data_IF_547393844304
#
_entry.id   IF_547393844304
#
_cell.length_a   1.000
_cell.length_b   1.000
_cell.length_c   1.000
_cell.angle_alpha   90.00
_cell.angle_beta   90.00
_cell.angle_gamma   90.00
#
_symmetry.space_group_name_H-M   'P 1'
#
loop_
_entity.id
_entity.type
_entity.pdbx_description
1 polymer ?
#
# COMPACT_ATOMS: atom_id res chain seq x y z
N UNK A 1 -42.46 22.45 -22.65
CA UNK A 1 -42.41 21.04 -21.71
C UNK A 1 -41.05 20.71 -21.99
N UNK A 2 -40.30 20.45 -23.17
CA UNK A 2 -38.96 19.78 -22.93
C UNK A 2 -37.93 20.32 -22.84
N UNK A 3 -37.72 21.54 -22.76
CA UNK A 3 -36.56 22.30 -21.74
C UNK A 3 -36.53 22.12 -20.39
N UNK A 4 -37.11 21.36 -20.11
CA UNK A 4 -36.77 21.65 -18.10
C UNK A 4 -36.59 19.96 -17.52
N UNK A 5 -36.63 18.95 -19.19
CA UNK A 5 -36.13 17.19 -18.60
C UNK A 5 -34.52 17.63 -19.02
N UNK A 6 -34.28 18.51 -19.43
CA UNK A 6 -32.56 18.43 -20.36
C UNK A 6 -31.87 19.14 -18.91
N UNK A 7 -32.42 19.84 -18.16
CA UNK A 7 -31.73 20.66 -16.99
C UNK A 7 -31.55 19.87 -15.26
N UNK A 8 -32.95 18.93 -15.46
CA UNK A 8 -32.85 18.25 -14.59
C UNK A 8 -31.45 16.53 -14.02
N UNK A 9 -31.55 16.66 -15.62
CA UNK A 9 -30.65 15.04 -16.21
C UNK A 9 -29.14 15.82 -15.62
N UNK A 10 -28.82 16.90 -16.42
CA UNK A 10 -27.44 17.29 -15.81
C UNK A 10 -27.15 17.88 -14.40
N UNK A 11 -28.15 18.38 -13.79
CA UNK A 11 -27.77 18.33 -12.31
C UNK A 11 -27.67 16.96 -11.74
N UNK A 12 -28.41 16.02 -11.78
CA UNK A 12 -28.05 14.52 -11.36
C UNK A 12 -26.95 13.84 -11.54
N UNK A 13 -26.12 14.09 -12.63
CA UNK A 13 -25.00 13.52 -12.87
C UNK A 13 -23.83 14.38 -12.33
N UNK A 14 -24.11 15.87 -11.91
CA UNK A 14 -22.89 16.05 -11.33
C UNK A 14 -23.06 16.29 -9.54
N UNK A 15 -24.00 15.63 -9.06
CA UNK A 15 -24.23 15.23 -7.98
C UNK A 15 -23.75 13.83 -7.53
N UNK A 16 -23.58 13.00 -8.05
CA UNK A 16 -22.99 11.87 -8.45
C UNK A 16 -21.40 12.00 -7.59
N UNK A 17 -20.69 12.76 -8.37
CA UNK A 17 -19.29 13.07 -8.95
C UNK A 17 -18.43 13.18 -7.31
N UNK A 18 -19.38 13.81 -6.43
CA UNK A 18 -18.58 14.45 -5.30
C UNK A 18 -18.73 13.44 -3.91
N UNK A 19 -19.31 12.49 -4.40
CA UNK A 19 -18.93 11.40 -2.89
C UNK A 19 -17.32 10.83 -2.90
N UNK A 20 -16.78 12.07 -2.73
CA UNK A 20 -15.11 11.81 -2.32
C UNK A 20 -15.33 10.56 -0.92
N UNK A 21 -15.46 9.10 -0.92
CA UNK A 21 -15.26 8.49 0.24
C UNK A 21 -14.31 8.98 0.71
N UNK A 22 -14.17 9.52 1.61
CA UNK A 22 -13.27 9.96 2.93
C UNK A 22 -13.41 8.68 3.81
N UNK A 23 -11.92 8.34 3.06
CA UNK A 23 -12.08 6.50 4.49
C UNK A 23 -11.76 7.14 5.70
N UNK A 24 -12.05 7.39 6.71
CA UNK A 24 -11.31 7.77 7.61
C UNK A 24 -10.43 6.62 8.30
N UNK A 25 -9.07 7.26 8.54
CA UNK A 25 -8.32 6.12 9.03
C UNK A 25 -8.86 5.70 10.24
N UNK A 26 -8.36 4.60 10.66
CA UNK A 26 -8.44 4.00 11.62
C UNK A 26 -7.41 3.14 12.23
N UNK A 27 -6.81 3.83 13.68
CA UNK A 27 -5.42 3.61 14.32
C UNK A 27 -5.66 2.16 14.52
N UNK A 28 -6.59 1.72 14.98
CA UNK A 28 -7.30 0.30 16.27
C UNK A 28 -6.55 -0.62 15.14
N UNK A 29 -6.69 -0.71 13.42
CA UNK A 29 -6.43 -1.75 12.79
C UNK A 29 -4.87 -1.99 12.88
N UNK A 30 -3.94 -1.48 13.56
CA UNK A 30 -2.63 -1.74 13.84
C UNK A 30 -2.95 -1.75 15.25
N UNK A 31 -2.18 -3.33 15.42
CA UNK A 31 -1.78 -3.79 16.89
C UNK A 31 -0.52 -3.35 17.23
N UNK A 32 -0.04 -3.11 17.96
CA UNK A 32 1.36 -2.49 18.59
C UNK A 32 2.00 -3.44 19.39
N UNK A 33 2.80 -4.65 19.15
CA UNK A 33 3.59 -5.48 20.17
C UNK A 33 3.74 -4.72 21.61
N UNK A 34 3.57 -5.39 23.05
CA UNK A 34 4.19 -5.19 24.56
C UNK A 34 5.76 -4.55 23.93
N UNK A 35 5.86 -3.54 24.55
CA UNK A 35 7.23 -3.36 24.58
C UNK A 35 7.73 -2.31 23.42
N UNK A 36 7.50 -2.33 22.27
CA UNK A 36 7.07 -1.20 20.99
C UNK A 36 6.75 0.22 21.42
N UNK A 37 7.53 1.35 20.71
CA UNK A 37 6.83 2.40 21.09
C UNK A 37 5.52 3.10 20.22
N UNK A 38 5.21 3.69 20.70
CA UNK A 38 3.25 3.45 19.73
C UNK A 38 4.07 4.79 18.59
N UNK A 39 3.32 4.24 17.40
CA UNK A 39 3.43 4.83 15.92
C UNK A 39 2.57 6.34 15.77
N UNK A 40 3.71 7.10 15.18
CA UNK A 40 2.65 8.34 15.43
C UNK A 40 2.44 8.78 13.40
N UNK A 41 0.95 8.53 13.17
CA UNK A 41 0.57 8.28 11.83
C UNK A 41 0.91 9.81 11.58
N UNK A 42 1.09 10.05 10.68
CA UNK A 42 0.74 11.21 9.66
C UNK A 42 -0.99 11.55 9.52
N UNK A 43 -1.31 12.67 10.01
CA UNK A 43 -2.95 13.19 9.38
C UNK A 43 -2.90 12.97 7.80
N UNK A 44 -2.39 13.17 6.85
CA UNK A 44 -2.73 12.91 5.49
C UNK A 44 -2.59 11.12 4.98
N UNK A 45 -2.26 10.30 6.25
CA UNK A 45 -1.88 9.23 5.68
C UNK A 45 -2.27 8.02 6.99
N UNK A 46 -3.50 8.15 7.55
CA UNK A 46 -3.67 7.10 8.87
C UNK A 46 -4.16 5.83 8.05
N UNK A 47 -3.97 4.58 8.71
CA UNK A 47 -4.31 3.82 8.15
C UNK A 47 -5.73 3.15 7.69
N UNK A 48 -5.69 2.65 6.72
CA UNK A 48 -7.17 2.08 6.51
C UNK A 48 -7.04 0.56 6.07
N UNK A 49 -7.79 -0.48 5.95
CA UNK A 49 -7.93 -1.90 5.57
C UNK A 49 -7.81 -1.64 4.00
N UNK A 50 -8.23 -0.50 2.63
CA UNK A 50 -7.93 -0.68 1.94
C UNK A 50 -6.19 -0.28 1.59
N UNK A 51 -5.73 0.99 2.49
CA UNK A 51 -4.40 1.23 2.60
C UNK A 51 -3.70 -0.24 2.98
N UNK A 52 -4.00 -1.15 4.29
CA UNK A 52 -3.21 -1.99 4.57
C UNK A 52 -3.01 -3.30 2.88
N UNK A 53 -4.51 -3.10 2.54
CA UNK A 53 -4.64 -4.35 1.55
C UNK A 53 -3.22 -3.70 0.44
N UNK A 54 -3.79 -2.59 -0.03
CA UNK A 54 -2.64 -2.41 -1.54
C UNK A 54 -1.72 -2.69 -0.69
N UNK A 55 -0.44 -1.91 0.49
CA UNK A 55 0.49 -2.26 0.89
C UNK A 55 1.15 -3.95 0.85
N UNK A 56 0.35 -4.46 1.11
CA UNK A 56 0.36 -5.83 1.22
C UNK A 56 0.41 -6.76 -0.12
N UNK A 57 -0.41 -5.61 -1.17
CA UNK A 57 -0.35 -6.49 -2.82
C UNK A 57 1.52 -6.07 -3.53
N UNK A 58 1.65 -4.79 -2.81
CA UNK A 58 2.70 -4.09 -3.05
C UNK A 58 3.90 -4.89 -3.06
N UNK A 59 4.23 -5.15 -1.67
CA UNK A 59 4.74 -5.96 -0.96
C UNK A 59 5.63 -7.37 -1.71
N UNK A 60 4.53 -7.77 -2.65
CA UNK A 60 4.45 -8.33 -3.19
C UNK A 60 4.46 -8.71 -4.77
N UNK A 61 4.51 -7.40 -5.08
CA UNK A 61 4.41 -6.92 -6.82
C UNK A 61 5.85 -7.23 -7.39
N UNK A 62 6.14 -7.56 -8.52
CA UNK A 62 7.30 -7.02 -9.10
C UNK A 62 7.01 -5.92 -9.63
N UNK A 63 6.10 -5.39 -9.90
CA UNK A 63 5.99 -4.35 -10.82
C UNK A 63 7.00 -2.99 -10.22
N UNK A 64 6.93 -3.03 -8.79
CA UNK A 64 7.55 -1.65 -8.15
C UNK A 64 9.51 -1.79 -8.92
N UNK A 65 9.71 -2.81 -9.05
CA UNK A 65 11.35 -3.00 -9.44
C UNK A 65 11.23 -2.96 -11.18
N UNK A 66 13.18 -1.99 -11.52
CA UNK A 66 13.21 -1.52 -12.60
C UNK A 66 12.68 -2.60 -13.77
N UNK A 67 13.13 -4.00 -13.32
CA UNK A 67 12.94 -4.97 -14.47
C UNK A 67 11.60 -6.04 -14.37
N UNK A 68 11.15 -5.57 -13.25
CA UNK A 68 9.59 -6.46 -12.49
C UNK A 68 10.56 -8.12 -12.51
N UNK A 69 11.82 -8.08 -11.84
CA UNK A 69 12.07 -9.57 -11.38
C UNK A 69 12.18 -9.65 -10.32
N UNK A 70 12.01 -8.56 -9.21
CA UNK A 70 12.23 -8.79 -7.87
C UNK A 70 10.64 -7.90 -7.53
N UNK A 71 10.35 -7.96 -6.01
CA UNK A 71 9.43 -7.53 -5.14
C UNK A 71 10.18 -7.21 -3.48
N UNK A 72 9.75 -6.59 -2.73
CA UNK A 72 10.20 -6.71 -1.51
C UNK A 72 10.47 -7.62 -1.03
N UNK A 73 9.22 -8.52 -0.80
CA UNK A 73 9.21 -10.33 -0.37
C UNK A 73 10.12 -11.35 -0.79
N UNK A 74 10.98 -10.72 -2.55
CA UNK A 74 12.15 -11.56 -2.91
C UNK A 74 13.12 -11.59 -1.88
N UNK A 75 13.11 -10.68 -1.08
CA UNK A 75 14.67 -10.67 -0.10
C UNK A 75 13.95 -10.44 1.30
N UNK A 76 12.82 -9.53 1.73
CA UNK A 76 12.07 -10.09 2.96
C UNK A 76 10.93 -10.91 3.11
N UNK A 77 11.65 -12.22 2.98
CA UNK A 77 10.61 -13.27 3.03
C UNK A 77 9.78 -13.55 4.91
N UNK A 78 8.76 -13.80 4.24
CA UNK A 78 8.20 -14.10 5.55
C UNK A 78 8.15 -14.98 6.71
N UNK A 79 8.32 -16.16 5.53
CA UNK A 79 8.70 -17.24 6.51
C UNK A 79 10.27 -17.85 6.92
N UNK A 80 11.13 -16.11 6.71
CA UNK A 80 11.98 -16.54 6.95
C UNK A 80 12.48 -15.16 8.07
N UNK A 81 11.55 -14.96 8.69
CA UNK A 81 11.07 -13.71 9.66
C UNK A 81 11.62 -12.34 9.13
N UNK A 82 11.28 -12.16 7.67
CA UNK A 82 11.35 -11.03 6.24
C UNK A 82 12.86 -10.90 6.43
N UNK A 83 13.79 -12.06 6.50
CA UNK A 83 15.12 -11.86 6.06
C UNK A 83 15.54 -13.07 4.61
N UNK A 84 16.18 -13.09 3.85
CA UNK A 84 16.51 -13.63 2.27
C UNK A 84 17.80 -14.88 2.96
N UNK A 85 18.22 -15.26 4.32
CA UNK A 85 18.97 -15.69 4.88
C UNK A 85 20.29 -16.24 3.93
N UNK A 86 20.97 -15.03 2.95
CA UNK A 86 21.91 -14.30 2.17
C UNK A 86 22.78 -14.11 2.61
N UNK A 87 24.76 -14.20 2.33
CA UNK A 87 25.29 -12.97 2.93
C UNK A 87 25.19 -11.78 2.17
N UNK A 88 24.42 -11.63 0.97
CA UNK A 88 23.82 -10.64 0.12
C UNK A 88 23.26 -10.81 -0.44
N UNK A 89 22.14 -9.92 -0.36
CA UNK A 89 20.51 -10.42 -0.91
C UNK A 89 20.69 -9.93 -2.74
N UNK A 90 20.20 -10.73 -3.56
CA UNK A 90 19.85 -10.62 -5.58
C UNK A 90 18.96 -9.65 -5.42
N UNK A 91 19.45 -8.63 -6.01
CA UNK A 91 18.44 -7.76 -6.65
C UNK A 91 17.82 -7.78 -8.05
N UNK A 92 17.51 -6.45 -8.66
CA UNK A 92 17.29 -6.69 -9.86
C UNK A 92 18.39 -6.93 -11.16
N UNK A 93 18.20 -7.48 -12.45
CA UNK A 93 19.33 -8.24 -12.95
C UNK A 93 20.14 -9.09 -12.32
N UNK A 94 19.78 -9.55 -11.51
CA UNK A 94 20.87 -10.71 -10.42
C UNK A 94 21.88 -9.80 -10.17
N UNK A 95 21.96 -8.18 -10.14
CA UNK A 95 23.15 -7.80 -9.39
C UNK A 95 23.04 -8.54 -7.90
N UNK A 96 23.82 -8.97 -7.25
CA UNK A 96 24.45 -9.27 -5.38
C UNK A 96 24.64 -7.58 -5.00
N UNK A 97 23.65 -7.61 -3.89
CA UNK A 97 24.00 -6.39 -3.06
C UNK A 97 25.27 -6.08 -2.47
N UNK A 98 25.18 -5.55 -1.44
CA UNK A 98 26.01 -5.25 -0.37
C UNK A 98 26.10 -5.56 1.29
N UNK A 99 24.76 -5.80 1.38
CA UNK A 99 24.69 -6.41 2.52
C UNK A 99 23.33 -7.37 2.27
N UNK A 100 22.68 -8.08 3.49
CA UNK A 100 21.86 -8.89 3.16
C UNK A 100 20.62 -8.29 3.64
N UNK A 101 19.45 -8.90 3.42
CA UNK A 101 17.81 -8.70 4.01
C UNK A 101 17.74 -8.83 5.21
N UNK A 102 17.62 -7.41 6.16
CA UNK A 102 17.73 -7.59 8.06
C UNK A 102 16.24 -8.11 7.65
N UNK A 103 15.90 -8.70 8.93
CA UNK A 103 14.37 -9.02 9.24
C UNK A 103 13.70 -7.70 10.71
#
# INVERSE_FOLDING_TARGET
>A
MIKYILGIGVAFMFANFLIVHDSKGDESLIIIPVGFPEIDFPEDNLPSVERINLGKRLFFDTLLSKDFSVSCASCHKPHLAFSDNLRFSIGSDLAEGKSNAPS
#
